data_IF_425536042254
#
_entry.id   IF_425536042254
#
_cell.length_a   1.000
_cell.length_b   1.000
_cell.length_c   1.000
_cell.angle_alpha   90.00
_cell.angle_beta   90.00
_cell.angle_gamma   90.00
#
_symmetry.space_group_name_H-M   'P 1'
#
loop_
_entity.id
_entity.type
_entity.pdbx_description
1 polymer ?
#
# COMPACT_ATOMS: atom_id res chain seq x y z
N UNK A 1 -26.24 27.06 1.99
CA UNK A 1 -25.12 27.57 2.66
C UNK A 1 -24.39 26.66 3.02
N UNK A 2 -22.81 26.61 1.63
CA UNK A 2 -22.13 25.61 2.20
C UNK A 2 -21.37 25.43 3.55
N UNK A 3 -21.19 24.44 3.97
CA UNK A 3 -20.49 24.60 5.85
C UNK A 3 -19.61 23.15 5.33
N UNK A 4 -18.30 23.71 6.23
CA UNK A 4 -17.21 22.28 6.04
C UNK A 4 -17.02 22.38 7.39
N UNK A 5 -16.74 20.41 8.16
CA UNK A 5 -16.61 20.50 9.29
C UNK A 5 -15.80 19.23 8.91
N UNK A 6 -14.93 19.57 10.14
CA UNK A 6 -14.01 18.66 10.85
C UNK A 6 -14.24 17.50 11.28
N UNK A 7 -13.31 16.23 10.87
CA UNK A 7 -13.83 15.23 11.63
C UNK A 7 -12.86 14.22 11.62
N UNK A 8 -12.44 13.91 12.64
CA UNK A 8 -11.37 12.53 12.80
C UNK A 8 -11.41 11.83 12.67
N UNK A 9 -12.65 11.06 12.40
CA UNK A 9 -12.78 9.94 11.67
C UNK A 9 -14.14 9.99 10.59
N UNK A 10 -14.51 9.01 9.50
CA UNK A 10 -15.37 9.00 8.33
C UNK A 10 -16.57 8.00 9.19
N UNK A 11 -17.43 7.99 8.97
CA UNK A 11 -18.55 6.91 9.42
C UNK A 11 -18.90 6.56 7.96
N UNK A 12 -19.44 5.16 7.57
CA UNK A 12 -19.56 4.41 6.64
C UNK A 12 -20.38 5.18 5.43
N UNK A 13 -21.67 6.30 5.99
CA UNK A 13 -22.21 7.12 4.68
C UNK A 13 -21.12 7.49 4.21
N UNK A 14 -20.05 8.09 4.89
CA UNK A 14 -18.94 8.66 3.70
C UNK A 14 -18.26 8.15 3.01
N UNK A 15 -17.70 6.97 3.64
CA UNK A 15 -17.18 5.77 2.81
C UNK A 15 -18.09 5.09 1.66
N UNK A 16 -18.98 4.74 1.84
CA UNK A 16 -19.87 4.92 0.33
C UNK A 16 -20.15 5.92 -0.19
N UNK A 17 -20.23 7.07 0.22
CA UNK A 17 -20.05 8.12 -1.00
C UNK A 17 -19.30 8.34 -1.43
N UNK A 18 -17.77 8.04 -1.24
CA UNK A 18 -16.54 8.01 -1.91
C UNK A 18 -16.46 6.87 -2.53
N UNK A 19 -16.69 5.66 -3.00
CA UNK A 19 -17.05 4.43 -3.35
C UNK A 19 -18.04 4.96 -4.64
N UNK A 20 -18.84 5.55 -4.50
CA UNK A 20 -19.89 5.17 -5.36
C UNK A 20 -19.05 6.35 -6.09
N UNK A 21 -18.96 7.46 -5.57
CA UNK A 21 -18.17 8.77 -6.44
C UNK A 21 -17.23 8.52 -7.35
N UNK A 22 -15.90 7.27 -7.15
CA UNK A 22 -15.34 6.90 -8.13
C UNK A 22 -15.85 5.89 -8.78
N UNK A 23 -16.29 5.41 -8.66
CA UNK A 23 -16.79 4.06 -9.35
C UNK A 23 -17.44 4.72 -10.89
N UNK A 24 -18.82 5.82 -9.82
CA UNK A 24 -19.04 6.95 -11.02
C UNK A 24 -17.72 7.68 -12.12
N UNK A 25 -17.11 7.82 -11.57
CA UNK A 25 -16.16 8.60 -12.22
C UNK A 25 -14.61 7.87 -13.40
N UNK A 26 -14.99 6.42 -12.70
CA UNK A 26 -14.24 5.43 -13.43
C UNK A 26 -14.92 5.16 -14.50
N UNK A 27 -16.18 4.81 -14.18
CA UNK A 27 -16.79 4.20 -15.55
C UNK A 27 -17.00 4.96 -16.60
N UNK A 28 -17.10 6.84 -16.17
CA UNK A 28 -17.34 7.87 -17.31
C UNK A 28 -16.18 7.77 -17.77
N UNK A 29 -15.07 7.66 -17.45
CA UNK A 29 -13.66 7.24 -18.27
C UNK A 29 -13.55 6.49 -18.75
N UNK A 30 -14.17 5.48 -18.94
CA UNK A 30 -13.97 3.85 -19.82
C UNK A 30 -12.85 3.28 -18.27
N UNK A 31 -12.71 3.43 -17.33
CA UNK A 31 -11.91 2.64 -16.19
C UNK A 31 -13.09 1.96 -15.86
N UNK A 32 -12.06 1.00 -15.34
CA UNK A 32 -12.83 -0.28 -14.37
C UNK A 32 -12.28 -0.04 -12.86
N UNK A 33 -13.22 0.13 -12.20
CA UNK A 33 -13.09 0.25 -10.87
C UNK A 33 -12.48 -1.14 -10.13
N UNK A 34 -11.11 -1.46 -10.00
CA UNK A 34 -10.54 -2.98 -9.29
C UNK A 34 -9.70 -2.91 -8.42
N UNK A 35 -10.34 -2.01 -6.94
CA UNK A 35 -9.54 -1.63 -5.87
C UNK A 35 -9.81 -2.96 -4.95
N UNK A 36 -8.27 -3.38 -4.69
CA UNK A 36 -8.33 -4.20 -3.27
C UNK A 36 -7.49 -4.70 -2.85
N UNK A 37 -7.37 -5.11 -1.67
CA UNK A 37 -6.54 -4.90 -0.37
C UNK A 37 -5.72 -6.09 -0.40
N UNK A 38 -4.80 -6.45 -0.15
CA UNK A 38 -3.98 -7.46 -0.40
C UNK A 38 -2.69 -7.32 0.91
N UNK A 39 -2.27 -8.82 1.16
CA UNK A 39 -1.50 -9.02 2.95
C UNK A 39 -0.95 -10.00 2.08
N UNK A 40 0.09 -10.23 2.54
CA UNK A 40 1.66 -11.86 2.45
C UNK A 40 1.68 -11.58 3.70
N UNK A 41 1.87 -12.82 4.28
CA UNK A 41 2.30 -13.11 5.49
C UNK A 41 3.84 -13.86 5.48
N UNK A 42 4.42 -13.67 6.66
CA UNK A 42 5.53 -14.77 6.40
C UNK A 42 5.64 -15.11 7.79
N UNK A 43 6.23 -16.43 7.70
CA UNK A 43 5.49 -17.50 9.03
C UNK A 43 6.80 -18.46 8.86
N UNK A 44 7.18 -18.66 10.31
CA UNK A 44 8.28 -19.94 10.50
C UNK A 44 7.57 -20.37 11.57
N UNK A 45 7.97 -21.61 11.45
CA UNK A 45 7.32 -22.60 12.26
C UNK A 45 6.31 -22.27 12.48
N UNK A 46 5.24 -22.05 12.10
CA UNK A 46 3.80 -21.67 12.56
C UNK A 46 3.36 -20.33 13.32
N UNK A 47 4.65 -19.39 13.37
CA UNK A 47 5.18 -18.15 13.87
C UNK A 47 4.46 -17.25 12.90
N UNK A 48 3.80 -16.16 13.06
CA UNK A 48 3.86 -15.15 12.29
C UNK A 48 5.00 -14.51 12.58
N UNK A 49 5.66 -13.67 11.52
CA UNK A 49 7.19 -13.17 11.70
C UNK A 49 7.22 -11.79 11.09
N UNK A 50 6.16 -11.97 9.96
CA UNK A 50 6.32 -10.59 8.91
C UNK A 50 4.96 -10.46 8.26
N UNK A 51 4.80 -8.87 7.71
CA UNK A 51 3.60 -9.03 7.60
C UNK A 51 4.09 -7.83 6.41
N UNK A 52 3.60 -8.11 5.02
CA UNK A 52 3.00 -6.89 4.29
C UNK A 52 1.58 -6.69 3.69
N UNK A 53 1.70 -5.39 3.68
CA UNK A 53 0.06 -4.95 3.81
C UNK A 53 -0.45 -3.72 2.35
N UNK A 54 -1.15 -3.71 1.25
CA UNK A 54 -1.37 -2.60 0.96
C UNK A 54 -2.80 -2.78 0.19
N UNK A 55 -2.77 -2.13 -0.67
CA UNK A 55 -3.51 -2.62 -1.79
C UNK A 55 -3.43 -2.41 -3.07
N UNK A 56 -4.62 -2.52 -4.02
CA UNK A 56 -4.25 -2.12 -5.50
C UNK A 56 -5.57 -1.75 -6.30
N UNK A 57 -4.87 -0.73 -7.22
CA UNK A 57 -6.14 0.41 -7.97
C UNK A 57 -5.64 0.59 -9.21
N UNK A 58 -6.73 0.71 -10.25
CA UNK A 58 -6.48 1.07 -11.58
C UNK A 58 -4.72 0.45 -11.64
N UNK A 59 -3.76 0.66 -12.27
CA UNK A 59 -2.06 -0.05 -12.76
C UNK A 59 -1.44 0.50 -11.40
N UNK A 60 -1.82 1.00 -10.11
CA UNK A 60 -1.14 1.07 -8.93
C UNK A 60 -0.93 0.05 -8.35
N UNK A 61 -0.19 -0.16 -7.57
CA UNK A 61 -0.06 -0.96 -6.00
C UNK A 61 1.13 0.03 -5.10
N UNK A 62 -0.27 -0.18 -3.59
CA UNK A 62 0.60 0.41 -3.03
C UNK A 62 0.84 -0.13 -1.73
N UNK A 63 1.88 -0.01 -1.27
CA UNK A 63 2.18 -0.47 -0.04
C UNK A 63 1.84 -0.05 0.97
N UNK A 64 1.13 -0.29 2.38
CA UNK A 64 0.62 0.26 3.14
C UNK A 64 1.81 0.01 4.72
N UNK A 65 1.87 -1.01 4.86
CA UNK A 65 2.46 -1.19 6.23
C UNK A 65 3.37 -2.86 5.93
N UNK A 66 4.75 -2.66 6.29
CA UNK A 66 5.72 -3.99 6.39
C UNK A 66 6.37 -3.36 7.85
N UNK A 67 6.25 -4.78 8.17
CA UNK A 67 5.92 -5.08 9.93
C UNK A 67 6.44 -6.33 9.99
N UNK A 68 8.11 -6.50 10.16
CA UNK A 68 8.84 -7.62 11.22
C UNK A 68 9.31 -7.41 12.39
N UNK A 69 9.08 -8.66 12.95
CA UNK A 69 9.43 -9.00 13.94
C UNK A 69 10.73 -8.83 14.87
N UNK A 70 10.42 -7.72 16.04
CA UNK A 70 12.18 -7.09 15.66
C UNK A 70 13.14 -8.45 15.80
N UNK A 71 13.09 -9.74 16.37
CA UNK A 71 14.15 -11.15 16.78
C UNK A 71 14.40 -11.43 15.18
N UNK A 72 13.84 -10.96 14.48
CA UNK A 72 13.46 -11.90 12.62
C UNK A 72 13.98 -10.70 12.12
N UNK A 73 14.22 -8.87 12.19
CA UNK A 73 15.13 -8.18 11.50
C UNK A 73 16.36 -8.87 10.88
N UNK A 74 17.06 -8.24 9.90
CA UNK A 74 18.03 -8.32 9.42
C UNK A 74 18.33 -9.99 8.53
N UNK A 75 17.38 -10.47 8.34
CA UNK A 75 17.33 -12.00 8.28
C UNK A 75 16.27 -12.03 6.70
N UNK A 76 16.61 -10.97 6.26
CA UNK A 76 15.99 -10.58 4.73
C UNK A 76 14.83 -11.14 4.54
N UNK A 77 13.61 -10.96 5.90
CA UNK A 77 12.34 -11.26 5.74
C UNK A 77 11.58 -10.22 5.17
N UNK A 78 12.17 -8.75 5.29
CA UNK A 78 11.23 -7.87 4.91
C UNK A 78 11.63 -7.69 3.35
N UNK A 79 12.86 -7.93 2.29
CA UNK A 79 12.82 -7.95 1.07
C UNK A 79 12.47 -8.78 0.45
N UNK A 80 12.20 -10.15 1.58
CA UNK A 80 11.56 -12.13 0.81
C UNK A 80 10.25 -11.00 0.27
N UNK A 81 9.29 -10.42 1.30
CA UNK A 81 7.98 -10.01 1.47
C UNK A 81 7.63 -9.38 0.14
N UNK A 82 8.76 -7.77 -0.20
CA UNK A 82 8.87 -6.55 -1.41
C UNK A 82 8.66 -7.75 -1.96
N UNK A 83 9.95 -8.79 -2.58
CA UNK A 83 9.80 -8.99 -3.92
C UNK A 83 8.81 -9.81 -4.05
N UNK A 84 7.95 -10.62 -3.71
CA UNK A 84 6.94 -11.47 -3.11
C UNK A 84 5.75 -10.86 -3.83
N UNK A 85 5.47 -9.61 -3.16
CA UNK A 85 4.58 -7.82 -4.09
C UNK A 85 4.84 -8.14 -5.33
N UNK A 86 6.16 -8.11 -5.84
CA UNK A 86 6.81 -7.80 -6.85
C UNK A 86 6.43 -8.72 -7.90
N UNK A 87 6.52 -9.74 -7.53
CA UNK A 87 6.27 -10.59 -8.55
C UNK A 87 4.81 -11.52 -8.30
N UNK A 88 3.88 -11.06 -7.70
CA UNK A 88 2.60 -11.14 -7.59
C UNK A 88 1.81 -10.54 -8.23
N UNK A 89 2.22 -9.23 -8.99
CA UNK A 89 1.55 -8.42 -9.50
C UNK A 89 2.14 -8.27 -10.65
N UNK A 90 3.64 -8.92 -11.29
CA UNK A 90 4.40 -8.78 -12.27
C UNK A 90 3.48 -9.81 -13.21
N UNK A 91 3.54 -8.65 -14.76
CA UNK A 91 2.47 -9.40 -15.81
C UNK A 91 0.76 -9.91 -15.59
N UNK A 92 0.58 -8.61 -14.93
CA UNK A 92 -0.76 -8.56 -14.70
C UNK A 92 -1.65 -7.31 -14.68
N UNK A 93 -0.21 -6.40 -15.27
CA UNK A 93 -1.24 -4.94 -15.83
C UNK A 93 -0.56 -3.81 -15.07
N UNK A 94 -0.21 -4.10 -13.94
CA UNK A 94 0.08 -3.04 -12.97
C UNK A 94 1.42 -2.13 -13.46
N UNK A 95 1.75 -1.15 -13.37
CA UNK A 95 2.83 -0.14 -13.76
C UNK A 95 3.70 0.27 -12.70
N UNK A 96 3.26 0.08 -11.11
CA UNK A 96 4.17 0.76 -10.77
C UNK A 96 3.63 0.44 -9.03
N UNK A 97 4.34 0.13 -8.09
CA UNK A 97 4.49 -0.42 -7.05
C UNK A 97 5.36 0.84 -6.10
N UNK A 98 4.14 1.57 -5.16
CA UNK A 98 4.69 2.81 -4.36
C UNK A 98 4.41 2.35 -3.27
N UNK A 99 5.10 3.99 -2.28
CA UNK A 99 4.93 3.53 -1.03
C UNK A 99 5.34 5.03 -0.40
N UNK A 100 4.61 5.02 1.02
CA UNK A 100 5.26 6.47 1.77
C UNK A 100 5.98 5.69 3.14
N UNK A 101 7.17 6.32 3.26
CA UNK A 101 7.76 6.09 4.04
C UNK A 101 8.17 7.20 5.10
N UNK A 102 7.79 7.63 6.58
CA UNK A 102 8.43 8.63 7.48
C UNK A 102 10.07 8.17 7.48
N UNK A 103 10.88 9.51 7.66
CA UNK A 103 12.58 9.42 8.11
C UNK A 103 13.04 8.42 9.18
N UNK A 104 11.64 8.16 10.36
CA UNK A 104 12.08 7.36 11.16
C UNK A 104 12.11 5.54 10.60
N UNK A 105 11.14 5.82 9.74
CA UNK A 105 11.02 3.99 9.33
C UNK A 105 11.65 3.15 7.88
N UNK A 106 12.82 3.41 8.12
CA UNK A 106 13.86 2.29 7.16
C UNK A 106 13.88 3.21 5.55
N UNK A 107 13.43 4.34 5.60
CA UNK A 107 13.47 4.73 4.13
C UNK A 107 15.08 3.78 3.27
N UNK A 108 16.05 3.88 3.82
CA UNK A 108 17.06 3.08 2.83
C UNK A 108 16.83 1.72 2.65
N UNK A 109 16.07 1.31 3.63
CA UNK A 109 15.58 -0.23 3.41
C UNK A 109 14.78 -0.49 1.64
N UNK A 110 13.86 0.59 1.46
CA UNK A 110 13.32 0.85 0.46
C UNK A 110 13.65 0.89 -0.72
N UNK A 111 14.81 1.60 -0.38
CA UNK A 111 15.80 2.13 -1.54
C UNK A 111 17.18 0.93 -2.13
N UNK A 112 17.48 -0.11 -0.99
CA UNK A 112 17.64 -0.87 -1.94
C UNK A 112 16.93 -2.32 -2.10
N UNK A 113 15.33 -1.85 -1.91
CA UNK A 113 14.70 -3.18 -2.67
C UNK A 113 14.27 -2.47 -4.23
N UNK A 114 15.00 -1.03 -4.66
CA UNK A 114 14.74 -0.61 -6.12
C UNK A 114 13.72 0.42 -5.94
N UNK A 115 13.33 1.13 -4.56
CA UNK A 115 12.44 1.96 -5.10
C UNK A 115 13.14 3.39 -4.82
N UNK A 116 12.77 4.09 -6.08
CA UNK A 116 13.25 5.63 -5.95
C UNK A 116 12.27 6.75 -5.20
N UNK A 117 12.79 7.45 -5.01
CA UNK A 117 12.16 8.72 -3.98
C UNK A 117 11.66 9.37 -5.37
N UNK A 118 10.52 9.68 -5.40
CA UNK A 118 9.91 10.07 -6.63
C UNK A 118 9.45 11.82 -5.82
N UNK A 119 8.87 11.87 -4.84
CA UNK A 119 8.34 13.49 -4.71
C UNK A 119 9.21 13.23 -2.40
N UNK A 120 9.79 14.05 -2.61
CA UNK A 120 9.90 14.70 -1.51
C UNK A 120 9.19 15.04 -0.61
N UNK A 121 8.30 15.09 0.04
CA UNK A 121 7.25 16.15 1.53
C UNK A 121 7.69 15.56 2.73
N UNK A 122 8.30 17.11 3.51
CA UNK A 122 8.56 16.84 4.71
C UNK A 122 8.08 16.28 5.81
N UNK A 123 6.97 15.82 5.53
CA UNK A 123 5.73 15.00 6.05
C UNK A 123 5.34 13.84 5.95
N UNK A 124 5.97 13.02 4.59
CA UNK A 124 5.66 11.65 4.40
C UNK A 124 7.23 11.00 4.54
#
# INVERSE_FOLDING_TARGET
MLNIEYKDNLEEEHYSMIDNEFNKFATKNGVTCNYRSFAFIAKEDNKIVGIITGNSYYKEVHISDLIILEEYRNKQIGSKLVETVESHYKDKGFENINLTTYGFQAPEFYKKCGFKECGRRRKC
#
